data_IF_448041969019
#
_entry.id   IF_448041969019
#
_cell.length_a   1.000
_cell.length_b   1.000
_cell.length_c   1.000
_cell.angle_alpha   90.00
_cell.angle_beta   90.00
_cell.angle_gamma   90.00
#
_symmetry.space_group_name_H-M   'P 1'
#
loop_
_entity.id
_entity.type
_entity.pdbx_description
1 polymer ?
#
# COMPACT_ATOMS: atom_id res chain seq x y z
N UNK A 1 78.31 -10.41 31.62
CA UNK A 1 77.16 -9.81 32.85
C UNK A 1 75.77 -9.49 32.38
N UNK A 2 74.80 -10.15 32.69
CA UNK A 2 73.20 -9.55 32.91
C UNK A 2 72.64 -10.20 31.82
N UNK A 3 71.64 -10.75 31.62
CA UNK A 3 70.83 -11.74 32.49
C UNK A 3 69.36 -10.29 32.01
N UNK A 4 68.07 -10.92 32.06
CA UNK A 4 66.80 -10.46 32.19
C UNK A 4 65.90 -10.42 30.44
N UNK A 5 65.11 -11.02 30.01
CA UNK A 5 63.84 -11.58 30.89
C UNK A 5 62.84 -11.78 30.12
N UNK A 6 62.28 -13.31 30.35
CA UNK A 6 61.57 -14.22 29.80
C UNK A 6 60.10 -13.22 29.93
N UNK A 7 59.12 -13.16 28.82
CA UNK A 7 57.62 -12.75 29.46
C UNK A 7 56.53 -12.74 27.88
N UNK A 8 56.73 -14.36 28.09
CA UNK A 8 55.79 -14.98 27.34
C UNK A 8 54.38 -14.34 27.97
N UNK A 9 53.53 -13.41 26.96
CA UNK A 9 52.17 -12.95 27.15
C UNK A 9 51.28 -13.37 25.94
N UNK A 10 50.65 -14.70 26.74
CA UNK A 10 50.05 -15.48 25.99
C UNK A 10 48.23 -14.75 26.38
N UNK A 11 48.35 -13.66 25.36
CA UNK A 11 47.43 -13.57 24.47
C UNK A 11 46.09 -14.26 24.00
N UNK A 12 45.31 -14.60 24.87
CA UNK A 12 44.17 -15.55 24.05
C UNK A 12 43.54 -14.36 23.16
N UNK A 13 43.45 -14.45 21.97
CA UNK A 13 42.51 -14.08 21.15
C UNK A 13 41.08 -14.43 21.01
N UNK A 14 40.42 -14.17 21.76
CA UNK A 14 38.78 -14.29 21.45
C UNK A 14 38.65 -13.85 19.87
N UNK A 15 38.82 -14.87 18.87
CA UNK A 15 38.34 -14.63 17.83
C UNK A 15 36.63 -14.51 18.19
N UNK A 16 36.02 -13.78 18.00
CA UNK A 16 34.51 -13.39 17.95
C UNK A 16 34.55 -14.51 16.59
N UNK A 17 33.51 -15.16 16.52
CA UNK A 17 33.13 -16.21 15.30
C UNK A 17 32.31 -15.53 14.94
N UNK A 18 32.25 -14.14 13.74
CA UNK A 18 31.58 -13.43 13.22
C UNK A 18 31.21 -14.38 11.99
N UNK A 19 30.53 -15.13 12.17
CA UNK A 19 30.37 -16.04 11.20
C UNK A 19 29.54 -15.21 9.85
N UNK A 20 29.30 -15.72 8.80
CA UNK A 20 29.35 -15.06 7.19
C UNK A 20 28.45 -13.89 7.61
N UNK A 21 28.27 -13.12 7.30
CA UNK A 21 27.29 -11.79 7.77
C UNK A 21 25.86 -12.21 6.63
N UNK A 22 24.97 -13.31 6.77
CA UNK A 22 24.00 -13.23 5.89
C UNK A 22 23.36 -12.63 6.07
N UNK A 23 22.67 -11.62 4.54
CA UNK A 23 21.28 -10.48 5.25
C UNK A 23 20.35 -11.27 5.48
N UNK A 24 19.20 -11.32 6.62
CA UNK A 24 18.41 -12.05 7.31
C UNK A 24 17.10 -11.41 6.67
N UNK A 25 16.19 -12.30 6.57
CA UNK A 25 14.81 -11.24 6.36
C UNK A 25 14.29 -10.55 6.87
N UNK A 26 13.83 -9.37 6.60
CA UNK A 26 12.55 -9.03 7.47
C UNK A 26 11.05 -9.62 7.56
N UNK A 27 11.10 -10.39 6.19
CA UNK A 27 9.36 -10.77 6.06
C UNK A 27 10.01 -12.42 5.64
N UNK A 28 8.99 -13.31 5.69
CA UNK A 28 8.87 -14.55 5.01
C UNK A 28 7.90 -14.81 4.91
N UNK A 29 7.25 -15.31 3.70
CA UNK A 29 6.19 -15.99 3.51
C UNK A 29 6.52 -17.15 3.35
N UNK A 30 5.30 -17.76 4.19
CA UNK A 30 5.96 -19.62 3.80
C UNK A 30 4.39 -20.55 3.38
N UNK A 31 4.70 -21.49 2.53
CA UNK A 31 3.66 -22.69 2.25
C UNK A 31 2.38 -22.20 1.49
N UNK A 32 3.14 -20.69 0.69
CA UNK A 32 2.11 -20.48 0.21
C UNK A 32 2.21 -20.88 -1.22
N UNK A 33 1.61 -20.76 -2.73
CA UNK A 33 2.20 -21.06 -3.76
C UNK A 33 2.23 -19.27 -4.31
N UNK A 34 3.57 -19.00 -4.83
CA UNK A 34 4.25 -18.23 -5.22
C UNK A 34 4.29 -18.08 -6.71
N UNK A 35 3.64 -17.62 -7.51
CA UNK A 35 3.79 -17.24 -9.27
C UNK A 35 5.18 -16.17 -9.19
N UNK A 36 6.26 -16.40 -9.91
CA UNK A 36 7.85 -15.46 -9.87
C UNK A 36 7.09 -15.44 -11.07
N UNK A 37 6.78 -15.21 -12.01
CA UNK A 37 6.54 -14.58 -13.83
C UNK A 37 7.84 -15.05 -14.24
N UNK A 38 8.58 -15.84 -13.79
CA UNK A 38 10.15 -16.54 -14.41
C UNK A 38 9.46 -17.57 -14.77
N UNK A 39 9.83 -18.15 -16.59
CA UNK A 39 9.05 -19.30 -17.21
C UNK A 39 10.11 -20.40 -16.61
N UNK A 40 11.27 -20.11 -15.93
CA UNK A 40 12.14 -21.13 -15.75
C UNK A 40 11.38 -21.57 -14.03
N UNK A 41 11.31 -21.31 -13.71
CA UNK A 41 10.51 -21.54 -12.09
C UNK A 41 9.24 -20.73 -12.08
N UNK A 42 8.20 -21.31 -12.72
CA UNK A 42 7.13 -20.23 -12.66
C UNK A 42 6.29 -20.57 -11.47
N UNK A 43 6.66 -21.28 -10.16
CA UNK A 43 6.32 -21.39 -9.10
C UNK A 43 7.13 -21.61 -7.64
N UNK A 44 7.04 -21.22 -7.11
CA UNK A 44 7.28 -21.29 -5.18
C UNK A 44 7.04 -21.13 -4.27
N UNK A 45 7.26 -21.83 -3.32
CA UNK A 45 6.43 -22.14 -1.96
C UNK A 45 6.62 -20.73 -0.70
N UNK A 46 8.10 -20.34 -1.14
CA UNK A 46 8.12 -19.34 -0.34
C UNK A 46 8.91 -18.29 -0.95
N UNK A 47 8.69 -17.05 -0.18
CA UNK A 47 9.84 -15.96 -0.55
C UNK A 47 10.14 -15.10 0.77
N UNK A 48 11.17 -14.96 0.39
CA UNK A 48 11.95 -13.98 1.45
C UNK A 48 12.49 -12.66 1.15
N UNK A 49 12.17 -11.73 2.00
CA UNK A 49 12.17 -10.24 1.54
C UNK A 49 12.55 -9.43 2.86
N UNK A 50 13.60 -8.50 2.28
CA UNK A 50 14.73 -7.57 3.18
C UNK A 50 14.97 -6.37 2.46
N UNK A 51 14.89 -5.28 3.32
CA UNK A 51 15.71 -4.04 2.24
C UNK A 51 15.01 -3.31 1.29
N UNK A 52 13.59 -3.89 0.97
CA UNK A 52 12.33 -3.75 -0.29
C UNK A 52 13.00 -4.36 -1.47
N UNK A 53 13.61 -5.54 -1.33
CA UNK A 53 14.22 -7.01 -2.39
C UNK A 53 13.84 -8.34 -2.07
N UNK A 54 13.54 -8.72 -3.00
CA UNK A 54 13.62 -10.39 -2.83
C UNK A 54 15.24 -10.84 -2.47
N UNK A 55 15.07 -11.79 -1.52
CA UNK A 55 16.73 -12.09 -1.03
C UNK A 55 16.41 -13.75 -1.22
N UNK A 56 15.26 -14.30 -1.39
CA UNK A 56 15.50 -15.85 -1.95
C UNK A 56 13.42 -15.92 -2.54
N UNK A 57 13.67 -16.78 -3.56
CA UNK A 57 12.15 -17.58 -3.91
C UNK A 57 12.52 -18.89 -4.36
N UNK A 58 11.91 -19.49 -3.70
CA UNK A 58 11.64 -21.19 -4.19
C UNK A 58 11.19 -21.81 -3.17
N UNK A 59 12.04 -23.07 -3.34
CA UNK A 59 11.31 -24.40 -1.59
C UNK A 59 11.32 -24.24 -0.75
N UNK A 60 10.74 -24.42 0.31
CA UNK A 60 10.57 -23.39 1.79
C UNK A 60 11.66 -23.19 2.41
N UNK A 61 12.45 -24.21 2.74
CA UNK A 61 13.97 -24.91 2.88
C UNK A 61 15.07 -23.83 2.83
N UNK A 62 14.67 -23.88 1.65
CA UNK A 62 15.96 -22.68 1.00
C UNK A 62 15.69 -20.57 1.83
N UNK A 63 14.39 -20.72 1.92
CA UNK A 63 13.76 -19.41 2.25
C UNK A 63 14.11 -19.18 3.39
N UNK A 64 13.88 -20.18 4.37
CA UNK A 64 14.06 -20.88 5.98
C UNK A 64 15.32 -20.62 6.68
N UNK A 65 16.55 -20.45 5.66
CA UNK A 65 17.48 -20.48 6.18
C UNK A 65 18.33 -18.78 6.06
N UNK A 66 17.11 -18.22 5.66
CA UNK A 66 17.00 -16.88 5.98
C UNK A 66 16.48 -16.11 7.06
N UNK A 67 15.39 -16.93 7.74
CA UNK A 67 14.87 -16.47 9.08
C UNK A 67 16.07 -16.16 10.46
N UNK A 68 16.09 -14.99 10.72
CA UNK A 68 16.81 -14.36 11.60
C UNK A 68 15.68 -14.21 12.74
N UNK A 69 16.41 -13.78 14.20
CA UNK A 69 15.50 -13.44 15.46
C UNK A 69 14.42 -11.73 14.89
N UNK A 70 14.48 -11.46 14.08
CA UNK A 70 13.88 -10.28 13.90
C UNK A 70 12.52 -10.46 12.94
N UNK A 71 13.29 -11.57 12.04
CA UNK A 71 12.09 -11.78 10.93
C UNK A 71 10.95 -11.85 11.18
N UNK A 72 9.81 -11.41 10.67
CA UNK A 72 8.71 -11.81 10.76
C UNK A 72 8.40 -12.72 9.86
N UNK A 73 7.65 -13.95 10.30
CA UNK A 73 7.43 -15.00 9.48
C UNK A 73 5.84 -14.42 9.19
N UNK A 74 4.98 -15.31 7.93
CA UNK A 74 4.07 -15.50 7.89
C UNK A 74 3.59 -16.44 6.98
N UNK A 75 2.65 -17.46 7.64
CA UNK A 75 2.46 -18.66 7.69
C UNK A 75 1.09 -18.52 6.29
N UNK A 76 1.15 -19.10 4.80
CA UNK A 76 -0.16 -18.52 3.73
C UNK A 76 -0.06 -19.84 3.32
N UNK A 77 -0.58 -20.72 4.14
CA UNK A 77 -0.77 -22.34 3.49
C UNK A 77 -1.83 -21.80 1.90
N UNK A 78 -1.41 -22.63 1.20
CA UNK A 78 -3.19 -22.74 0.15
C UNK A 78 -3.30 -21.40 -0.11
N UNK A 79 -2.88 -19.87 -0.16
CA UNK A 79 -2.80 -19.12 -0.61
C UNK A 79 -1.46 -18.90 -1.97
N UNK A 80 -2.22 -17.66 -2.64
CA UNK A 80 -1.46 -17.30 -4.14
C UNK A 80 -0.74 -16.08 -3.56
N UNK A 81 0.41 -16.00 -3.78
CA UNK A 81 1.47 -14.78 -3.47
C UNK A 81 1.40 -14.03 -5.30
N UNK A 82 1.75 -13.34 -5.05
CA UNK A 82 1.54 -12.72 -6.97
C UNK A 82 2.53 -11.36 -6.69
N UNK A 83 3.12 -10.96 -7.53
CA UNK A 83 3.70 -9.33 -7.87
C UNK A 83 2.83 -8.32 -7.56
N UNK A 84 2.59 -7.08 -6.65
CA UNK A 84 1.80 -6.41 -6.52
C UNK A 84 1.36 -5.95 -8.15
N UNK A 85 0.13 -5.53 -8.15
CA UNK A 85 -0.20 -4.52 -9.61
C UNK A 85 0.71 -3.37 -9.93
N UNK A 86 0.78 -3.16 -11.28
CA UNK A 86 1.88 -2.25 -11.35
C UNK A 86 1.10 -1.29 -12.79
N UNK A 87 0.49 -0.37 -12.55
CA UNK A 87 -0.56 0.56 -13.42
C UNK A 87 0.49 1.34 -13.77
N UNK A 88 0.75 1.58 -14.99
CA UNK A 88 1.88 1.92 -15.93
C UNK A 88 1.04 3.84 -16.15
N UNK A 89 -0.29 3.80 -16.17
CA UNK A 89 -0.26 5.29 -17.03
C UNK A 89 -1.79 5.63 -15.61
N UNK A 90 -1.32 6.74 -14.73
CA UNK A 90 -2.70 6.75 -13.96
C UNK A 90 -2.67 8.58 -13.82
N UNK A 91 -3.68 9.04 -13.00
CA UNK A 91 -3.85 10.49 -12.67
C UNK A 91 -3.72 10.85 -11.25
N UNK A 92 -3.00 10.19 -10.44
CA UNK A 92 -2.83 10.23 -9.34
C UNK A 92 -3.75 11.41 -8.20
N UNK A 93 -2.89 12.56 -8.79
CA UNK A 93 -4.00 14.26 -8.24
C UNK A 93 -5.04 14.04 -8.86
N UNK A 94 -5.56 13.61 -9.90
CA UNK A 94 -6.70 13.47 -10.41
C UNK A 94 -7.65 12.57 -9.34
N UNK A 95 -7.38 11.42 -9.73
CA UNK A 95 -7.84 10.00 -8.65
C UNK A 95 -7.75 10.82 -7.45
N UNK A 96 -6.99 11.48 -6.58
CA UNK A 96 -7.52 12.13 -5.21
C UNK A 96 -8.33 12.72 -5.08
N UNK A 97 -8.05 13.67 -5.80
CA UNK A 97 -9.63 14.91 -5.96
C UNK A 97 -11.16 14.37 -6.02
N UNK A 98 -11.19 13.53 -7.20
CA UNK A 98 -11.89 12.48 -7.20
C UNK A 98 -12.75 11.36 -6.15
N UNK A 99 -11.89 11.31 -5.28
CA UNK A 99 -12.25 10.34 -4.20
C UNK A 99 -12.40 11.20 -2.96
N UNK A 100 -11.95 12.84 -2.95
CA UNK A 100 -12.49 13.77 -2.12
C UNK A 100 -13.57 14.31 -2.36
N UNK A 101 -13.86 14.36 -3.66
CA UNK A 101 -15.62 15.04 -3.67
C UNK A 101 -16.44 14.44 -3.60
N UNK A 102 -18.13 15.16 -3.48
CA UNK A 102 -19.03 14.12 -2.69
C UNK A 102 -19.26 13.56 -4.01
N UNK A 103 -19.53 12.44 -3.24
CA UNK A 103 -20.05 10.92 -4.28
C UNK A 103 -21.98 11.66 -4.46
N UNK A 104 -22.34 11.35 -5.69
CA UNK A 104 -23.53 11.56 -6.37
C UNK A 104 -23.94 10.51 -7.07
N UNK A 105 -23.13 9.79 -7.47
CA UNK A 105 -23.33 8.91 -9.05
C UNK A 105 -24.40 7.91 -8.59
N UNK A 106 -25.06 7.45 -7.07
CA UNK A 106 -25.79 6.92 -6.63
C UNK A 106 -26.79 7.58 -5.99
N UNK A 107 -26.91 9.12 -6.28
CA UNK A 107 -28.22 9.81 -5.68
C UNK A 107 -29.44 9.15 -6.69
N UNK A 108 -30.48 9.03 -5.85
CA UNK A 108 -31.86 8.44 -6.19
C UNK A 108 -32.17 9.37 -7.07
N UNK A 109 -32.69 10.82 -6.79
CA UNK A 109 -33.43 11.82 -6.96
C UNK A 109 -32.70 12.59 -6.63
N UNK A 110 -32.87 13.86 -7.38
CA UNK A 110 -32.92 15.47 -6.89
C UNK A 110 -32.51 15.94 -5.75
N UNK A 111 -33.22 15.15 -4.90
CA UNK A 111 -33.37 16.09 -3.14
C UNK A 111 -32.17 15.25 -2.67
N UNK A 112 -32.04 13.92 -2.72
CA UNK A 112 -30.92 13.57 -2.52
C UNK A 112 -29.44 14.06 -2.79
N UNK A 113 -28.89 14.54 -4.11
CA UNK A 113 -28.48 14.70 -5.54
C UNK A 113 -27.77 16.56 -4.00
N UNK A 114 -28.97 17.46 -3.72
CA UNK A 114 -28.98 18.27 -3.30
C UNK A 114 -28.54 18.49 -1.77
N UNK A 115 -29.00 17.66 -0.98
CA UNK A 115 -28.54 17.02 0.23
C UNK A 115 -27.57 16.78 0.36
N UNK A 116 -26.83 15.95 -0.01
CA UNK A 116 -25.43 15.58 -0.30
C UNK A 116 -24.38 16.60 -0.93
N UNK A 117 -24.82 17.83 -1.89
CA UNK A 117 -23.85 18.55 -1.94
C UNK A 117 -24.00 19.65 -0.78
N UNK A 118 -25.15 19.75 -0.24
CA UNK A 118 -25.54 20.80 0.61
C UNK A 118 -24.45 19.94 2.22
N UNK A 119 -24.70 18.64 2.84
CA UNK A 119 -24.10 18.62 3.64
C UNK A 119 -21.93 18.33 3.42
N UNK A 120 -22.01 18.33 2.05
CA UNK A 120 -20.76 18.39 2.06
C UNK A 120 -20.16 19.96 1.70
N UNK A 121 -20.75 20.71 0.98
CA UNK A 121 -20.28 22.51 1.27
C UNK A 121 -20.09 22.77 2.55
N UNK A 122 -21.39 22.16 3.82
CA UNK A 122 -20.86 22.59 5.45
C UNK A 122 -19.91 22.50 5.95
N UNK A 123 -18.86 21.77 5.09
CA UNK A 123 -17.36 21.32 5.65
C UNK A 123 -16.87 22.00 5.20
N UNK A 124 -16.46 23.33 3.84
CA UNK A 124 -16.27 23.91 3.39
C UNK A 124 -15.67 25.50 4.16
N UNK A 125 -15.09 26.01 3.88
CA UNK A 125 -14.90 27.88 4.18
C UNK A 125 -15.26 28.30 3.19
N UNK A 126 -15.64 29.30 3.39
CA UNK A 126 -16.51 30.38 2.54
C UNK A 126 -15.10 30.76 1.44
N UNK A 127 -16.40 30.73 0.00
CA UNK A 127 -15.79 30.59 -0.80
C UNK A 127 -14.73 30.12 -1.75
N UNK A 128 -13.83 28.32 -0.98
CA UNK A 128 -13.81 27.51 -0.95
C UNK A 128 -14.83 26.63 -2.33
N UNK A 129 -14.26 26.44 -3.54
CA UNK A 129 -14.98 25.62 -4.41
C UNK A 129 -15.17 24.21 -4.29
N UNK A 130 -16.11 23.80 -4.13
CA UNK A 130 -16.61 22.07 -4.06
C UNK A 130 -17.11 21.67 -5.49
N UNK A 131 -15.79 20.86 -6.21
CA UNK A 131 -15.47 20.25 -7.71
C UNK A 131 -15.94 19.30 -7.53
N UNK A 132 -15.73 18.50 -8.92
CA UNK A 132 -16.36 17.12 -9.24
C UNK A 132 -17.19 16.21 -8.71
N UNK A 133 -17.71 15.55 -8.08
CA UNK A 133 -19.04 14.53 -7.82
C UNK A 133 -19.18 14.42 -8.79
N UNK A 134 -18.91 13.02 -9.80
CA UNK A 134 -20.00 12.82 -10.61
C UNK A 134 -21.33 12.34 -9.65
N UNK A 135 -22.10 12.16 -11.16
CA UNK A 135 -23.51 12.05 -10.92
C UNK A 135 -24.05 11.43 -12.29
N UNK A 136 -25.36 10.78 -12.11
CA UNK A 136 -26.29 9.96 -13.53
C UNK A 136 -27.62 10.60 -13.08
N UNK A 137 -28.08 11.16 -13.90
CA UNK A 137 -29.67 11.79 -13.72
C UNK A 137 -30.02 10.56 -14.15
N UNK A 138 -29.94 9.61 -15.45
CA UNK A 138 -30.61 8.69 -15.77
C UNK A 138 -31.62 7.57 -15.28
N UNK A 139 -30.68 7.57 -13.36
CA UNK A 139 -30.84 6.89 -12.34
C UNK A 139 -32.83 7.42 -11.82
N UNK A 140 -32.64 8.32 -12.17
CA UNK A 140 -33.88 9.33 -11.04
C UNK A 140 -35.42 9.34 -12.02
N UNK A 141 -36.04 9.40 -11.17
CA UNK A 141 -37.35 9.32 -12.02
C UNK A 141 -37.66 10.45 -12.96
N UNK A 142 -37.84 10.41 -14.32
CA UNK A 142 -38.31 10.66 -15.48
C UNK A 142 -37.18 11.93 -15.97
N UNK A 143 -35.38 10.95 -15.47
CA UNK A 143 -33.96 11.85 -15.65
C UNK A 143 -34.06 13.37 -15.81
N UNK A 144 -34.52 13.94 -14.88
CA UNK A 144 -34.11 15.52 -15.04
C UNK A 144 -32.52 16.03 -15.09
N UNK A 145 -32.26 16.74 -15.59
CA UNK A 145 -30.67 17.10 -15.43
C UNK A 145 -30.65 18.34 -14.36
N UNK A 146 -29.37 17.90 -13.64
CA UNK A 146 -29.33 18.62 -12.51
C UNK A 146 -29.55 20.30 -12.76
N UNK A 147 -30.22 21.22 -11.73
CA UNK A 147 -30.54 22.98 -11.96
C UNK A 147 -29.67 23.65 -10.81
N UNK A 148 -29.11 24.31 -10.79
CA UNK A 148 -28.69 25.49 -9.85
C UNK A 148 -29.54 25.89 -8.63
N UNK A 149 -31.35 25.62 -9.16
CA UNK A 149 -31.70 25.82 -8.02
C UNK A 149 -32.08 24.97 -7.04
N UNK A 150 -31.65 23.97 -7.41
CA UNK A 150 -31.65 22.77 -6.17
C UNK A 150 -30.68 22.79 -5.50
N UNK A 151 -29.31 23.72 -5.58
CA UNK A 151 -28.35 23.68 -4.36
C UNK A 151 -28.40 24.68 -4.46
N UNK A 152 -28.54 26.25 -5.06
CA UNK A 152 -28.03 27.40 -4.87
C UNK A 152 -28.59 27.86 -2.96
N UNK A 153 -29.78 27.58 -2.71
CA UNK A 153 -30.28 27.96 -1.28
C UNK A 153 -30.14 27.04 -0.53
N UNK A 154 -28.58 26.23 -0.58
CA UNK A 154 -28.00 25.47 0.44
C UNK A 154 -26.24 25.91 0.24
N UNK A 155 -25.96 26.59 -0.58
CA UNK A 155 -24.81 26.35 -1.27
C UNK A 155 -24.05 28.19 -1.27
N UNK A 156 -24.95 29.14 -0.51
CA UNK A 156 -24.67 30.34 -0.41
C UNK A 156 -23.53 31.15 -0.56
N UNK A 157 -22.29 30.71 0.35
CA UNK A 157 -21.44 30.87 0.12
C UNK A 157 -20.29 29.81 -0.54
N UNK A 158 -20.43 29.33 -1.01
CA UNK A 158 -19.49 27.83 -1.59
C UNK A 158 -20.13 28.07 -3.14
N UNK A 159 -18.87 28.33 -3.80
CA UNK A 159 -18.87 27.54 -5.63
C UNK A 159 -19.22 26.47 -5.71
N UNK A 160 -20.23 26.33 -6.68
CA UNK A 160 -19.99 24.69 -7.03
C UNK A 160 -19.88 24.48 -8.63
N UNK A 161 -19.29 23.67 -8.98
CA UNK A 161 -19.17 22.95 -10.35
C UNK A 161 -19.32 21.13 -10.17
N UNK A 162 -20.01 20.65 -10.56
CA UNK A 162 -20.02 19.26 -10.83
C UNK A 162 -20.83 18.67 -11.93
#
# INVERSE_FOLDING_TARGET
MRSVGMMLMLAMLFMADVGPFREEAELVLLGGRVWTGDPRQPQAEAVAIGNGRILAVGPAESVRALIGPRTQVLNVPGRLVLPGFIDNHTHFLSGGFHLLSVDLRDARDPQEFARRIAERAKAFPPGRWLTGGNWDHEQWPGAPLPRKEWIDPYTPNTPVFV
#
